data_IF_250437947405
#
_entry.id   IF_250437947405
#
_cell.length_a   1.000
_cell.length_b   1.000
_cell.length_c   1.000
_cell.angle_alpha   90.00
_cell.angle_beta   90.00
_cell.angle_gamma   90.00
#
_symmetry.space_group_name_H-M   'P 1'
#
loop_
_entity.id
_entity.type
_entity.pdbx_description
1 polymer ?
#
# COMPACT_ATOMS: atom_id res chain seq x y z
N UNK A 1 1.22 -34.40 42.98
CA UNK A 1 1.96 -33.54 41.96
C UNK A 1 2.63 -33.44 41.74
N UNK A 2 2.35 -33.94 40.11
CA UNK A 2 3.54 -34.34 38.97
C UNK A 2 4.47 -32.69 38.92
N UNK A 3 5.60 -32.80 39.29
CA UNK A 3 6.69 -31.48 38.32
C UNK A 3 6.03 -31.64 37.35
N UNK A 4 5.53 -31.08 36.97
CA UNK A 4 5.73 -30.48 35.21
C UNK A 4 7.09 -30.00 34.92
N UNK A 5 7.91 -30.69 33.80
CA UNK A 5 8.90 -30.89 33.57
C UNK A 5 9.91 -28.99 33.64
N UNK A 6 10.05 -28.70 34.13
CA UNK A 6 10.56 -27.65 33.77
C UNK A 6 11.26 -26.69 32.75
N UNK A 7 11.90 -27.85 32.38
CA UNK A 7 12.89 -28.31 31.07
C UNK A 7 12.30 -27.71 29.99
N UNK A 8 10.63 -28.90 29.59
CA UNK A 8 10.03 -28.28 28.70
C UNK A 8 8.85 -27.39 28.43
N UNK A 9 8.38 -26.71 29.60
CA UNK A 9 7.82 -25.69 29.60
C UNK A 9 8.19 -24.35 29.21
N UNK A 10 9.78 -23.99 29.46
CA UNK A 10 10.91 -22.85 29.01
C UNK A 10 10.81 -23.15 27.40
N UNK A 11 10.67 -24.45 27.08
CA UNK A 11 11.22 -24.87 25.15
C UNK A 11 10.10 -24.60 24.82
N UNK A 12 8.75 -24.68 25.33
CA UNK A 12 7.42 -24.62 24.76
C UNK A 12 7.14 -23.16 24.56
N UNK A 13 7.81 -22.36 25.25
CA UNK A 13 7.08 -20.78 25.52
C UNK A 13 8.43 -19.86 24.39
N UNK A 14 9.55 -20.48 24.66
CA UNK A 14 10.46 -20.11 23.32
C UNK A 14 9.90 -20.80 21.77
N UNK A 15 9.44 -21.62 21.85
CA UNK A 15 8.82 -22.07 20.49
C UNK A 15 7.71 -21.13 19.95
N UNK A 16 6.86 -20.74 20.92
CA UNK A 16 5.61 -20.29 21.37
C UNK A 16 5.96 -18.56 20.67
N UNK A 17 7.23 -17.98 21.39
CA UNK A 17 7.40 -17.04 21.13
C UNK A 17 8.40 -16.47 19.78
N UNK A 18 8.84 -17.50 18.65
CA UNK A 18 9.47 -17.77 17.91
C UNK A 18 8.45 -17.98 16.66
N UNK A 19 6.91 -18.04 17.21
CA UNK A 19 5.66 -18.24 16.34
C UNK A 19 5.29 -16.68 16.45
N UNK A 20 5.33 -15.91 17.02
CA UNK A 20 4.56 -14.55 17.18
C UNK A 20 5.68 -13.49 16.16
N UNK A 21 6.38 -13.81 15.78
CA UNK A 21 7.53 -13.17 14.79
C UNK A 21 7.12 -12.56 13.85
N UNK A 22 5.83 -13.24 13.08
CA UNK A 22 5.83 -13.24 11.47
C UNK A 22 3.85 -12.36 11.90
N UNK A 23 4.12 -11.42 12.43
CA UNK A 23 3.13 -10.71 12.28
C UNK A 23 3.45 -9.70 11.28
N UNK A 24 2.82 -9.82 9.64
CA UNK A 24 3.15 -8.85 8.48
C UNK A 24 3.10 -7.79 8.74
N UNK A 25 3.69 -6.95 8.79
CA UNK A 25 3.54 -5.24 8.99
C UNK A 25 3.51 -4.92 6.90
N UNK A 26 2.44 -4.29 7.18
CA UNK A 26 2.33 -3.62 5.52
C UNK A 26 3.67 -2.65 5.44
N UNK A 27 3.85 -2.89 4.60
CA UNK A 27 5.35 -1.99 4.16
C UNK A 27 4.70 -0.40 3.47
N UNK A 28 5.28 0.68 3.61
CA UNK A 28 4.81 1.20 3.05
C UNK A 28 5.90 2.06 1.70
N UNK A 29 5.00 2.05 0.66
CA UNK A 29 5.57 2.93 -0.35
C UNK A 29 4.84 4.08 -1.02
N UNK A 30 6.27 4.93 -1.13
CA UNK A 30 5.83 6.10 -0.99
C UNK A 30 6.46 6.68 -2.58
N UNK A 31 5.28 7.56 -3.52
CA UNK A 31 5.31 8.28 -4.51
C UNK A 31 6.77 9.32 -4.74
N UNK A 32 7.74 8.65 -5.46
CA UNK A 32 8.84 9.67 -5.46
C UNK A 32 8.21 10.84 -6.29
N UNK A 33 9.60 12.00 -6.01
CA UNK A 33 8.89 13.55 -6.43
C UNK A 33 8.43 13.71 -7.85
N UNK A 34 9.18 12.66 -8.86
CA UNK A 34 8.95 12.96 -10.27
C UNK A 34 7.02 12.28 -10.45
N UNK A 35 6.82 11.12 -9.68
CA UNK A 35 5.66 10.36 -10.12
C UNK A 35 5.51 9.78 -11.03
N UNK A 36 4.67 9.13 -11.81
CA UNK A 36 4.92 8.15 -12.72
C UNK A 36 3.24 7.26 -12.81
N UNK A 37 3.27 6.33 -13.49
CA UNK A 37 2.22 5.51 -13.52
C UNK A 37 2.54 3.69 -12.07
N UNK A 38 1.06 3.93 -11.51
CA UNK A 38 0.93 3.19 -10.44
C UNK A 38 1.88 1.99 -10.84
N UNK A 39 2.24 1.34 -11.79
CA UNK A 39 2.28 -0.25 -11.73
C UNK A 39 3.62 0.28 -12.32
N UNK A 40 4.89 1.39 -12.32
CA UNK A 40 5.90 1.33 -12.42
C UNK A 40 6.48 1.32 -11.21
N UNK A 41 7.45 0.29 -11.19
CA UNK A 41 8.54 0.36 -9.98
C UNK A 41 9.21 1.85 -9.62
N UNK A 42 9.74 1.70 -10.72
CA UNK A 42 10.89 3.70 -10.84
C UNK A 42 9.58 4.85 -9.95
N UNK A 43 8.34 4.65 -9.81
CA UNK A 43 7.24 5.64 -9.32
C UNK A 43 7.80 5.31 -7.51
N UNK A 44 8.38 4.34 -7.37
CA UNK A 44 7.81 4.39 -5.38
C UNK A 44 9.50 3.87 -5.42
N UNK A 45 9.74 4.67 -4.01
CA UNK A 45 11.10 4.67 -3.30
C UNK A 45 11.51 3.21 -2.60
N UNK A 46 10.55 2.22 -3.24
CA UNK A 46 10.82 0.95 -2.83
C UNK A 46 11.53 0.11 -3.84
N UNK A 47 11.47 1.06 -5.18
CA UNK A 47 11.93 0.53 -6.72
C UNK A 47 10.82 -1.11 -6.82
N UNK A 48 9.75 -1.49 -6.27
CA UNK A 48 8.54 -2.04 -6.87
C UNK A 48 7.42 -1.29 -6.83
N UNK A 49 6.20 -2.39 -7.14
CA UNK A 49 4.96 -1.53 -7.37
C UNK A 49 4.05 -2.41 -5.79
N UNK A 50 3.48 -1.25 -5.46
CA UNK A 50 2.57 -1.55 -4.40
C UNK A 50 1.72 -2.88 -4.80
N UNK A 51 1.45 -3.63 -3.34
CA UNK A 51 0.05 -4.35 -3.45
C UNK A 51 -0.97 -4.29 -2.11
N UNK A 52 -1.56 -5.29 -2.29
CA UNK A 52 -3.06 -4.86 -1.46
C UNK A 52 -2.98 -5.45 -0.27
N UNK A 53 -1.60 -5.46 0.72
CA UNK A 53 -1.24 -5.46 1.59
C UNK A 53 -0.12 -4.31 2.11
N UNK A 54 0.14 -3.50 1.18
CA UNK A 54 1.11 -2.25 1.54
C UNK A 54 0.03 -0.73 1.20
N UNK A 55 0.57 0.11 2.26
CA UNK A 55 0.26 1.24 3.09
C UNK A 55 1.05 2.11 1.76
N UNK A 56 0.19 2.88 1.06
CA UNK A 56 0.62 4.09 -0.28
C UNK A 56 0.23 4.96 0.46
N UNK A 57 1.88 5.92 -0.36
CA UNK A 57 2.22 7.73 0.24
C UNK A 57 2.05 8.27 -1.18
N UNK A 58 0.99 8.93 -1.57
CA UNK A 58 1.38 9.58 -2.99
C UNK A 58 1.84 11.02 -1.98
N UNK A 59 2.87 11.59 -2.42
CA UNK A 59 3.61 12.43 -1.24
C UNK A 59 4.01 13.97 -2.25
N UNK A 60 3.95 13.99 -3.77
CA UNK A 60 3.94 15.01 -4.43
C UNK A 60 5.27 15.40 -4.78
N UNK A 61 5.59 16.26 -5.57
CA UNK A 61 4.96 16.97 -6.27
C UNK A 61 4.21 16.12 -7.72
N UNK A 62 5.28 15.21 -7.89
CA UNK A 62 4.74 14.18 -9.08
C UNK A 62 2.98 14.17 -8.74
N UNK A 63 2.78 13.47 -10.53
CA UNK A 63 1.27 12.81 -10.45
C UNK A 63 2.04 11.29 -10.73
N UNK A 64 0.56 10.37 -9.97
CA UNK A 64 1.05 9.38 -10.10
C UNK A 64 -0.40 8.87 -10.76
N UNK A 65 -0.45 8.05 -11.59
CA UNK A 65 -1.31 7.44 -12.40
C UNK A 65 -1.81 6.22 -12.56
N UNK A 66 -3.34 6.15 -12.09
CA UNK A 66 -3.67 4.82 -12.37
C UNK A 66 -4.26 4.18 -13.50
N UNK A 67 -3.45 3.62 -13.80
CA UNK A 67 -3.00 3.38 -15.89
C UNK A 67 -3.39 1.99 -15.72
N UNK A 68 -3.66 1.51 -14.89
CA UNK A 68 -4.11 -0.49 -14.91
C UNK A 68 -5.68 -0.81 -14.28
N UNK A 69 -5.99 -2.02 -14.88
CA UNK A 69 -6.57 -2.77 -14.27
C UNK A 69 -6.27 -3.29 -13.21
N UNK A 70 -7.40 -3.22 -11.28
CA UNK A 70 -7.04 -4.38 -10.47
C UNK A 70 -5.19 -3.72 -9.71
N UNK A 71 -5.53 -2.18 -9.77
CA UNK A 71 -4.03 -1.79 -8.60
C UNK A 71 -4.91 -1.72 -7.39
N UNK A 72 -4.45 -2.27 -6.49
CA UNK A 72 -4.46 -1.95 -5.00
C UNK A 72 -3.76 -1.75 -3.89
N UNK A 73 -4.23 -1.32 -2.76
CA UNK A 73 -3.23 -1.22 -1.62
C UNK A 73 -4.30 -1.27 -0.37
N UNK A 74 -3.68 -1.43 0.92
CA UNK A 74 -4.01 -1.42 1.88
C UNK A 74 -4.67 -0.28 2.52
N UNK A 75 -3.85 0.88 2.65
CA UNK A 75 -4.51 2.07 3.02
C UNK A 75 -3.80 3.57 1.43
N UNK A 76 -4.49 3.94 1.55
CA UNK A 76 -4.21 5.64 0.59
C UNK A 76 -4.20 6.73 1.20
N UNK A 77 -2.65 7.27 1.45
CA UNK A 77 -2.74 8.71 1.49
C UNK A 77 -1.92 9.30 0.30
N UNK A 78 -2.44 10.55 0.00
CA UNK A 78 -2.46 11.71 -1.09
C UNK A 78 -2.32 12.70 -0.06
N UNK A 79 -0.98 13.07 0.30
CA UNK A 79 -0.20 14.24 0.70
C UNK A 79 -0.16 15.34 -0.11
N UNK A 80 -0.94 16.69 -0.10
CA UNK A 80 -0.36 18.11 -0.85
C UNK A 80 1.43 18.25 -0.87
N UNK A 81 2.05 18.35 -1.75
CA UNK A 81 1.21 18.81 -2.95
C UNK A 81 1.00 17.56 -4.22
N UNK A 82 0.84 16.52 -4.06
CA UNK A 82 0.71 14.76 -4.88
C UNK A 82 -0.91 14.79 -5.19
N UNK A 83 -0.61 14.35 -6.54
CA UNK A 83 -1.56 14.26 -7.25
C UNK A 83 -2.12 12.91 -7.59
N UNK A 84 -2.87 12.07 -7.43
CA UNK A 84 -3.60 11.10 -8.17
C UNK A 84 -4.87 11.18 -9.35
N UNK A 85 -4.09 11.03 -10.54
CA UNK A 85 -5.33 10.82 -11.53
C UNK A 85 -5.06 9.41 -12.40
N UNK A 86 -5.98 9.68 -13.35
CA UNK A 86 -6.16 8.69 -14.37
C UNK A 86 -4.99 9.28 -15.93
N UNK A 87 -4.18 8.35 -16.52
CA UNK A 87 -4.27 9.00 -17.60
C UNK A 87 -4.60 9.33 -18.81
N UNK A 88 -4.35 10.05 -20.12
CA UNK A 88 -5.13 10.37 -20.87
C UNK A 88 -5.48 9.31 -21.71
N UNK A 89 -4.82 8.79 -21.84
CA UNK A 89 -4.24 7.25 -22.86
C UNK A 89 -5.16 5.86 -22.37
N UNK A 90 -5.47 5.85 -21.51
CA UNK A 90 -6.51 4.60 -21.10
C UNK A 90 -7.78 4.59 -20.63
N UNK A 91 -8.61 4.07 -20.78
CA UNK A 91 -9.97 3.89 -20.90
C UNK A 91 -10.35 4.00 -18.89
N UNK A 92 -11.37 4.14 -18.63
CA UNK A 92 -11.61 4.47 -17.48
C UNK A 92 -10.75 2.62 -16.56
N UNK A 93 -10.67 3.43 -15.15
CA UNK A 93 -10.00 2.00 -14.42
C UNK A 93 -10.18 2.65 -12.76
N UNK A 94 -9.71 1.55 -12.38
CA UNK A 94 -10.18 1.17 -10.90
C UNK A 94 -9.00 1.27 -9.68
N UNK A 95 -8.81 1.49 -8.53
CA UNK A 95 -8.00 0.99 -7.82
C UNK A 95 -8.61 0.53 -6.01
N UNK A 96 -8.44 -0.70 -5.93
CA UNK A 96 -9.14 -1.05 -4.84
C UNK A 96 -8.07 -0.70 -3.46
N UNK A 97 -8.64 -0.25 -2.37
CA UNK A 97 -8.31 0.15 -0.93
C UNK A 97 -9.34 -0.58 0.00
N UNK A 98 -8.14 -1.86 0.51
CA UNK A 98 -9.05 -2.67 1.45
C UNK A 98 -9.29 -1.57 3.04
N UNK A 99 -8.11 -0.49 3.26
CA UNK A 99 -8.58 -0.13 4.22
C UNK A 99 -8.73 1.52 3.90
N UNK A 100 -8.26 2.51 4.91
CA UNK A 100 -8.51 3.69 4.59
C UNK A 100 -7.72 4.63 3.38
N UNK A 101 -8.82 5.85 2.64
CA UNK A 101 -7.88 6.75 1.83
C UNK A 101 -8.19 8.14 2.74
N UNK A 102 -6.98 8.90 2.90
CA UNK A 102 -6.83 9.73 3.39
C UNK A 102 -6.21 11.14 2.21
N UNK A 103 -6.86 11.92 2.28
CA UNK A 103 -7.00 13.19 1.60
C UNK A 103 -6.49 14.24 1.40
N UNK A 104 -5.13 14.78 1.59
CA UNK A 104 -5.11 16.22 1.96
C UNK A 104 -4.02 16.94 0.46
N UNK A 105 -4.20 15.99 -0.86
CA UNK A 105 -3.59 16.50 -1.44
C UNK A 105 -4.64 16.67 -2.65
N UNK A 106 -4.63 16.25 -4.10
CA UNK A 106 -5.38 16.47 -5.41
C UNK A 106 -5.74 14.59 -5.73
N UNK A 107 -6.93 14.51 -5.97
CA UNK A 107 -7.73 13.37 -6.40
C UNK A 107 -8.52 13.95 -7.45
N UNK A 108 -8.43 13.37 -8.76
CA UNK A 108 -8.90 14.18 -9.78
C UNK A 108 -9.01 13.28 -10.81
N UNK A 109 -10.16 13.22 -12.05
CA UNK A 109 -9.76 12.46 -12.86
C UNK A 109 -8.96 13.56 -13.93
N UNK A 110 -8.18 12.40 -15.10
CA UNK A 110 -7.32 13.23 -16.58
C UNK A 110 -8.63 13.67 -17.53
N UNK A 111 -8.58 12.69 -18.36
CA UNK A 111 -9.19 12.69 -19.52
C UNK A 111 -10.36 11.75 -19.44
N UNK A 112 -10.13 10.25 -18.63
CA UNK A 112 -11.12 9.59 -18.07
C UNK A 112 -11.38 9.54 -16.63
N UNK A 113 -12.42 8.97 -16.13
CA UNK A 113 -12.78 8.48 -15.17
C UNK A 113 -11.94 7.66 -14.51
N UNK A 114 -11.54 7.69 -13.24
CA UNK A 114 -11.24 6.75 -12.44
C UNK A 114 -11.89 6.45 -11.03
N UNK A 115 -11.90 5.08 -10.44
CA UNK A 115 -13.51 4.78 -9.53
C UNK A 115 -12.12 4.54 -8.35
N UNK A 116 -11.95 5.13 -7.22
CA UNK A 116 -11.46 4.50 -6.03
C UNK A 116 -12.41 3.61 -5.23
N UNK A 117 -12.68 2.39 -5.05
CA UNK A 117 -13.05 1.64 -4.71
C UNK A 117 -12.36 1.38 -2.89
N UNK A 118 -13.38 1.74 -1.68
CA UNK A 118 -12.92 1.05 -0.28
C UNK A 118 -13.92 -0.45 -0.29
N UNK A 119 -13.17 -1.12 0.49
CA UNK A 119 -14.28 -2.11 1.34
C UNK A 119 -14.49 -2.05 2.16
#
# INVERSE_FOLDING_TARGET
>A
MKKINQISLKYVMALAILFVSFIGKADTFTSISLGGNWNNPGTWDQVAVPTASDDVIIAGPGMVYINEDWLECNNLTVNGPGILTSPDWVNVKWCWIDGNITNNGTIRDGNWDFYLRCN
#
